data_IF_033906270858
#
_entry.id   IF_033906270858
#
_cell.length_a   1.000
_cell.length_b   1.000
_cell.length_c   1.000
_cell.angle_alpha   90.00
_cell.angle_beta   90.00
_cell.angle_gamma   90.00
#
_symmetry.space_group_name_H-M   'P 1'
#
loop_
_entity.id
_entity.type
_entity.pdbx_description
1 polymer ?
#
# COMPACT_ATOMS: atom_id res chain seq x y z
N UNK A 1 -13.23 11.08 -4.53
CA UNK A 1 -11.98 11.56 -3.20
C UNK A 1 -10.51 10.89 -4.15
N UNK A 2 -10.86 9.66 -4.37
CA UNK A 2 -9.92 8.95 -5.10
C UNK A 2 -10.12 8.35 -6.72
N UNK A 3 -11.07 9.19 -7.15
CA UNK A 3 -11.84 8.49 -8.38
C UNK A 3 -10.66 9.01 -9.96
N UNK A 4 -9.61 10.18 -9.12
CA UNK A 4 -8.34 10.57 -10.28
C UNK A 4 -7.19 8.95 -10.30
N UNK A 5 -7.65 7.88 -9.59
CA UNK A 5 -6.66 7.07 -9.29
C UNK A 5 -6.71 5.66 -10.36
N UNK A 6 -6.37 5.52 -10.55
CA UNK A 6 -6.93 3.78 -11.42
C UNK A 6 -6.89 2.78 -10.46
N UNK A 7 -5.49 3.19 -9.24
CA UNK A 7 -5.54 2.08 -8.68
C UNK A 7 -4.82 3.00 -7.41
N UNK A 8 -5.25 2.28 -5.72
CA UNK A 8 -4.70 3.06 -4.77
C UNK A 8 -3.87 1.82 -3.87
N UNK A 9 -3.02 1.91 -3.90
CA UNK A 9 -1.55 0.64 -2.94
C UNK A 9 -1.72 1.05 -1.27
N UNK A 10 -2.05 0.55 -0.32
CA UNK A 10 -2.36 0.80 0.78
C UNK A 10 -1.14 0.27 1.13
N UNK A 11 -0.47 0.76 2.46
CA UNK A 11 0.78 -0.30 2.67
C UNK A 11 0.63 -1.18 4.09
N UNK A 12 -0.51 -1.28 4.87
CA UNK A 12 -1.16 -1.78 5.72
C UNK A 12 -2.50 -1.97 5.73
N UNK A 13 -3.11 -2.94 6.61
CA UNK A 13 -4.65 -3.08 6.58
C UNK A 13 -5.18 -2.39 7.18
N UNK A 14 -4.86 -1.95 8.17
CA UNK A 14 -5.13 -0.63 8.71
C UNK A 14 -5.79 0.80 8.24
N UNK A 15 -4.86 1.08 7.27
CA UNK A 15 -4.99 1.55 6.43
C UNK A 15 -5.89 1.62 5.05
N UNK A 16 -5.94 0.51 4.80
CA UNK A 16 -7.05 -0.16 3.90
C UNK A 16 -7.88 0.06 4.48
N UNK A 17 -8.73 -0.77 5.80
CA UNK A 17 -9.48 -0.18 6.50
C UNK A 17 -10.17 1.09 6.64
N UNK A 18 -9.31 2.01 6.72
CA UNK A 18 -9.91 3.45 6.85
C UNK A 18 -9.92 3.61 5.66
N UNK A 19 -9.65 3.83 4.45
CA UNK A 19 -10.04 3.79 3.05
C UNK A 19 -11.12 3.27 2.90
N UNK A 20 -11.27 2.27 2.88
CA UNK A 20 -13.04 1.47 2.61
C UNK A 20 -13.83 1.39 3.59
N UNK A 21 -14.00 2.44 4.73
CA UNK A 21 -14.79 3.52 5.40
C UNK A 21 -14.85 4.59 4.69
N UNK A 22 -14.33 5.46 4.23
CA UNK A 22 -14.64 6.74 3.53
C UNK A 22 -14.33 6.61 1.98
N UNK A 23 -14.33 5.55 1.09
CA UNK A 23 -14.43 5.23 -0.30
C UNK A 23 -16.14 4.82 -0.32
N UNK A 24 -16.67 5.32 -1.85
CA UNK A 24 -17.90 5.21 -2.36
C UNK A 24 -17.54 3.86 -2.46
N UNK A 25 -18.89 2.80 -3.10
CA UNK A 25 -18.67 1.68 -4.25
C UNK A 25 -17.82 1.66 -5.13
N UNK A 26 -17.58 2.86 -5.63
CA UNK A 26 -17.38 2.89 -7.22
C UNK A 26 -16.03 3.30 -7.07
N UNK A 27 -15.17 3.20 -5.60
CA UNK A 27 -13.60 3.49 -5.87
C UNK A 27 -13.06 2.20 -4.96
N UNK A 28 -13.73 1.44 -4.35
CA UNK A 28 -13.68 0.37 -3.42
C UNK A 28 -13.01 -0.90 -4.56
N UNK A 29 -13.02 -1.16 -5.84
CA UNK A 29 -12.24 -2.02 -6.98
C UNK A 29 -10.84 -1.65 -6.34
N UNK A 30 -10.83 -0.26 -6.62
CA UNK A 30 -9.27 0.37 -6.71
C UNK A 30 -8.44 0.34 -5.38
N UNK A 31 -8.86 -0.15 -4.45
CA UNK A 31 -8.06 -0.31 -3.21
C UNK A 31 -7.52 -1.65 -3.33
N UNK A 32 -6.21 -1.85 -2.47
CA UNK A 32 -5.36 -3.10 -2.60
C UNK A 32 -4.17 -2.56 -1.32
N UNK A 33 -3.60 -4.11 -0.91
CA UNK A 33 -2.28 -3.91 0.39
C UNK A 33 -1.18 -3.30 -1.22
N UNK A 34 -0.08 -2.85 -1.14
CA UNK A 34 0.82 -2.86 -1.80
C UNK A 34 1.78 -4.31 -1.67
N UNK A 35 1.37 -5.09 -0.73
CA UNK A 35 2.26 -6.10 -1.31
C UNK A 35 1.24 -6.94 -1.45
N UNK A 36 0.12 -6.95 -1.63
CA UNK A 36 -1.10 -7.57 -2.18
C UNK A 36 -1.80 -8.43 -1.10
N UNK A 37 -0.74 -9.65 -0.11
CA UNK A 37 -1.39 -10.19 0.67
C UNK A 37 -1.05 -9.96 2.00
N UNK A 38 -0.04 -9.09 2.33
CA UNK A 38 0.57 -8.56 3.44
C UNK A 38 1.03 -7.15 3.69
N UNK A 39 1.31 -6.43 4.71
CA UNK A 39 1.27 -5.28 5.03
C UNK A 39 3.05 -4.64 5.10
N UNK A 40 3.06 -4.10 4.56
CA UNK A 40 4.47 -3.11 4.88
C UNK A 40 4.70 -2.54 6.05
N UNK A 41 5.59 -3.00 7.55
CA UNK A 41 5.66 -3.05 8.61
C UNK A 41 5.76 -1.06 8.70
N UNK A 42 5.32 -0.59 9.81
CA UNK A 42 5.73 0.77 9.80
C UNK A 42 7.07 1.18 10.38
N UNK A 43 8.12 1.95 9.71
CA UNK A 43 9.22 2.03 10.44
C UNK A 43 9.44 3.51 11.93
N UNK A 44 8.10 4.04 11.41
CA UNK A 44 8.79 5.21 12.30
C UNK A 44 8.81 4.94 13.66
N UNK A 45 9.91 5.61 14.18
CA UNK A 45 10.52 5.99 15.32
C UNK A 45 11.16 4.57 15.93
N UNK A 46 11.11 3.28 14.62
CA UNK A 46 12.26 2.23 14.97
C UNK A 46 14.12 2.84 14.85
N UNK A 47 14.68 2.16 14.40
CA UNK A 47 16.15 1.98 14.41
C UNK A 47 16.13 2.36 12.91
N UNK A 48 16.99 2.91 11.78
CA UNK A 48 17.79 3.50 10.92
C UNK A 48 17.77 1.69 10.25
N UNK A 49 18.37 0.66 10.41
CA UNK A 49 17.98 -0.71 10.41
C UNK A 49 16.95 -1.00 9.70
N UNK A 50 15.84 -0.90 10.26
CA UNK A 50 13.73 -1.36 10.32
C UNK A 50 13.90 -0.38 8.91
N UNK A 51 14.31 0.73 9.11
CA UNK A 51 13.81 2.13 8.21
C UNK A 51 14.28 1.55 6.81
N UNK A 52 15.66 1.03 6.75
CA UNK A 52 16.47 0.48 5.22
C UNK A 52 15.66 -0.54 4.82
N UNK A 53 15.40 -1.69 5.58
CA UNK A 53 14.78 -3.04 5.27
C UNK A 53 13.41 -2.49 5.01
N UNK A 54 12.00 -1.17 5.69
CA UNK A 54 11.31 -1.17 4.50
C UNK A 54 11.63 -0.22 3.77
N UNK A 55 12.43 0.22 3.18
CA UNK A 55 12.86 0.84 1.79
C UNK A 55 13.33 -0.33 0.64
N UNK A 56 13.81 -1.04 1.39
CA UNK A 56 14.19 -2.54 0.46
C UNK A 56 13.39 -3.27 0.23
N UNK A 57 11.82 -3.54 1.42
CA UNK A 57 10.93 -4.12 0.99
C UNK A 57 10.03 -3.05 0.06
N UNK A 58 10.16 -2.11 -0.20
CA UNK A 58 9.38 -1.76 -1.06
C UNK A 58 9.92 -1.63 -2.38
N UNK A 59 11.54 -1.37 -2.41
CA UNK A 59 12.20 -1.31 -3.58
C UNK A 59 11.23 -3.02 -4.38
N UNK A 60 11.28 -3.98 -3.56
CA UNK A 60 11.52 -5.36 -3.96
C UNK A 60 10.07 -5.52 -4.62
N UNK A 61 8.57 -5.31 -3.69
CA UNK A 61 7.60 -4.76 -4.01
C UNK A 61 7.20 -4.30 -5.40
N UNK A 62 7.73 -3.31 -5.71
CA UNK A 62 7.46 -2.41 -6.79
C UNK A 62 6.98 -3.64 -8.14
N UNK A 63 8.26 -4.43 -8.05
CA UNK A 63 7.64 -5.39 -9.23
C UNK A 63 6.05 -6.27 -9.76
N UNK A 64 5.57 -6.11 -8.14
CA UNK A 64 4.14 -6.35 -8.24
C UNK A 64 2.99 -5.48 -9.10
N UNK A 65 3.71 -4.35 -9.04
CA UNK A 65 3.09 -3.22 -9.95
C UNK A 65 3.57 -2.81 -11.25
N UNK A 66 4.57 -3.38 -12.12
CA UNK A 66 5.08 -3.14 -13.35
C UNK A 66 4.91 -3.84 -14.30
N UNK A 67 4.42 -5.01 -13.86
CA UNK A 67 4.10 -6.28 -14.79
C UNK A 67 2.73 -5.97 -15.83
N UNK A 68 1.92 -5.35 -15.80
CA UNK A 68 0.81 -4.48 -16.67
C UNK A 68 1.08 -3.76 -17.52
N UNK A 69 2.56 -3.36 -17.92
CA UNK A 69 2.64 -2.39 -18.96
C UNK A 69 3.13 -2.77 -20.49
#
# INVERSE_FOLDING_TARGET
>A
MLDWADIVLTMDAAVLGTLRAICTEDNSPNLGLYLGDRDVPDPMGQSDEVFNDCAVLIEAGTALHLGHL
#
